data_IF_838239042417
#
_entry.id   IF_838239042417
#
_cell.length_a   1.000
_cell.length_b   1.000
_cell.length_c   1.000
_cell.angle_alpha   90.00
_cell.angle_beta   90.00
_cell.angle_gamma   90.00
#
_symmetry.space_group_name_H-M   'P 1'
#
loop_
_entity.id
_entity.type
_entity.pdbx_description
1 polymer ?
#
# COMPACT_ATOMS: atom_id res chain seq x y z
N UNK A 1 15.91 -5.50 2.05
CA UNK A 1 15.99 -4.07 1.03
C UNK A 1 15.30 -3.40 1.93
N UNK A 2 15.70 -2.58 3.16
CA UNK A 2 14.91 -1.07 3.49
C UNK A 2 14.76 0.18 2.58
N UNK A 3 13.59 -0.23 1.50
CA UNK A 3 13.31 0.62 0.74
C UNK A 3 12.05 2.37 1.76
N UNK A 4 12.20 1.87 2.59
CA UNK A 4 11.61 3.13 3.61
C UNK A 4 12.39 4.20 3.64
N UNK A 5 12.47 5.21 3.21
CA UNK A 5 13.02 6.94 3.57
C UNK A 5 13.90 7.43 2.42
N UNK A 6 14.29 6.65 1.64
CA UNK A 6 15.12 7.12 0.59
C UNK A 6 14.66 8.03 -0.23
N UNK A 7 13.34 7.82 -0.73
CA UNK A 7 12.77 9.06 -2.09
C UNK A 7 11.44 9.15 -1.62
N UNK A 8 10.37 10.10 -0.84
CA UNK A 8 9.15 10.19 -1.12
C UNK A 8 8.30 9.95 -2.64
N UNK A 9 9.23 9.90 -3.68
CA UNK A 9 8.69 10.13 -4.78
C UNK A 9 8.13 8.33 -4.96
N UNK A 10 9.22 7.56 -4.48
CA UNK A 10 9.26 6.35 -4.99
C UNK A 10 7.85 5.67 -4.05
N UNK A 11 7.65 5.86 -2.99
CA UNK A 11 6.64 6.10 -2.61
C UNK A 11 5.05 6.11 -2.81
N UNK A 12 5.75 7.53 -3.57
CA UNK A 12 3.95 7.92 -4.32
C UNK A 12 3.95 7.15 -5.15
N UNK A 13 4.99 6.75 -6.35
CA UNK A 13 5.07 6.06 -7.51
C UNK A 13 3.91 4.74 -7.16
N UNK A 14 5.12 4.05 -6.00
CA UNK A 14 3.86 2.50 -5.81
C UNK A 14 2.81 2.41 -5.27
N UNK A 15 2.67 3.75 -4.37
CA UNK A 15 0.88 4.21 -4.70
C UNK A 15 -0.04 4.49 -5.97
N UNK A 16 0.14 5.30 -6.61
CA UNK A 16 -0.22 5.54 -8.12
C UNK A 16 -0.54 3.82 -8.50
N UNK A 17 0.75 3.03 -9.25
CA UNK A 17 0.52 1.90 -9.38
C UNK A 17 -0.43 0.82 -8.91
N UNK A 18 -0.10 0.45 -7.44
CA UNK A 18 -1.63 -0.27 -7.27
C UNK A 18 -2.69 0.31 -7.05
N UNK A 19 -2.71 1.99 -7.18
CA UNK A 19 -4.46 2.01 -7.35
C UNK A 19 -4.81 2.21 -9.07
N UNK A 20 -3.59 2.06 -9.68
CA UNK A 20 -4.39 1.98 -11.23
C UNK A 20 -4.39 0.51 -11.14
N UNK A 21 -3.79 -0.29 -11.09
CA UNK A 21 -3.41 -1.77 -11.08
C UNK A 21 -4.66 -2.82 -10.70
N UNK A 22 -4.96 -2.28 -9.34
CA UNK A 22 -6.13 -3.58 -8.70
C UNK A 22 -7.39 -2.57 -8.48
N UNK A 23 -9.11 -3.27 -8.39
CA UNK A 23 -10.07 -2.29 -8.53
C UNK A 23 -9.88 -1.78 -7.22
N UNK A 24 -10.50 -0.62 -6.83
CA UNK A 24 -10.80 0.57 -5.37
C UNK A 24 -11.26 -0.23 -3.96
N UNK A 25 -12.62 -1.27 -4.30
CA UNK A 25 -12.53 -2.01 -3.31
C UNK A 25 -11.20 -2.82 -2.65
N UNK A 26 -10.40 -3.48 -3.36
CA UNK A 26 -9.79 -4.20 -3.00
C UNK A 26 -8.83 -3.08 -2.22
N UNK A 27 -8.55 -2.09 -2.83
CA UNK A 27 -7.37 -0.69 -1.92
C UNK A 27 -7.99 -0.21 -0.99
N UNK A 28 -9.39 0.01 -0.87
CA UNK A 28 -10.19 0.15 0.55
C UNK A 28 -10.36 -0.43 1.58
N UNK A 29 -10.60 -2.40 1.30
CA UNK A 29 -10.07 -3.16 2.00
C UNK A 29 -8.79 -3.74 2.56
N UNK A 30 -7.88 -3.25 1.81
CA UNK A 30 -6.98 -3.18 2.55
C UNK A 30 -6.51 -2.39 3.79
N UNK A 31 -6.83 -0.42 3.68
CA UNK A 31 -6.89 0.06 4.39
C UNK A 31 -7.79 -0.31 5.38
N UNK A 32 -8.74 -0.89 5.51
CA UNK A 32 -9.61 -1.39 6.57
C UNK A 32 -8.69 -2.06 7.67
N UNK A 33 -8.23 -3.71 6.66
CA UNK A 33 -7.02 -4.22 7.25
C UNK A 33 -5.94 -3.74 8.13
N UNK A 34 -5.78 -2.70 7.56
CA UNK A 34 -4.48 -1.62 8.07
C UNK A 34 -4.58 -1.16 9.03
N UNK A 35 -5.76 -0.73 9.19
CA UNK A 35 -6.14 0.15 10.59
C UNK A 35 -6.61 -1.00 11.57
N UNK A 36 -7.67 -1.83 11.30
CA UNK A 36 -7.73 -2.82 12.00
C UNK A 36 -6.29 -3.94 12.48
N UNK A 37 -5.30 -3.78 12.09
CA UNK A 37 -3.80 -4.06 12.60
C UNK A 37 -4.20 -5.71 11.72
N UNK A 38 -5.51 -6.20 11.40
CA UNK A 38 -5.00 -7.44 10.98
C UNK A 38 -4.51 -7.77 8.77
N UNK A 39 -3.76 -6.92 8.67
CA UNK A 39 -2.83 -7.25 7.61
C UNK A 39 -2.47 -8.40 7.54
N UNK A 40 -3.17 -9.75 6.66
CA UNK A 40 -2.23 -10.78 6.48
C UNK A 40 -1.11 -10.85 5.79
N UNK A 41 -0.63 -9.69 5.06
CA UNK A 41 0.86 -9.65 4.79
C UNK A 41 1.88 -9.51 5.41
N UNK A 42 3.17 -9.68 5.56
CA UNK A 42 4.21 -9.73 6.38
C UNK A 42 5.06 -8.41 5.50
N UNK A 43 5.09 -7.36 6.36
CA UNK A 43 5.12 -5.77 6.16
C UNK A 43 6.43 -5.52 6.53
#
# INVERSE_FOLDING_TARGET
MNAKGSDPYVCQWYKTVYSSLCPSFWVDNWDELWENGCFPGKI
#
